data_IF_316769694135
#
_entry.id   IF_316769694135
#
_cell.length_a   1.000
_cell.length_b   1.000
_cell.length_c   1.000
_cell.angle_alpha   90.00
_cell.angle_beta   90.00
_cell.angle_gamma   90.00
#
_symmetry.space_group_name_H-M   'P 1'
#
loop_
_entity.id
_entity.type
_entity.pdbx_description
1 polymer ?
#
# COMPACT_ATOMS: atom_id res chain seq x y z
N UNK A 1 23.26 -1.27 -21.90
CA UNK A 1 21.91 -0.26 -22.01
C UNK A 1 21.46 -0.71 -23.62
N UNK A 2 19.43 -0.27 -23.26
CA UNK A 2 19.42 -1.19 -24.29
C UNK A 2 18.84 -2.58 -24.75
N UNK A 3 19.27 -2.86 -24.33
CA UNK A 3 19.21 -4.30 -24.09
C UNK A 3 17.49 -4.43 -24.46
N UNK A 4 16.87 -5.34 -25.81
CA UNK A 4 15.67 -5.45 -26.00
C UNK A 4 14.97 -7.00 -26.55
N UNK A 5 16.69 -7.81 -26.47
CA UNK A 5 16.39 -9.27 -26.34
C UNK A 5 17.44 -9.89 -25.24
N UNK A 6 17.55 -10.84 -24.40
CA UNK A 6 17.61 -11.30 -23.25
C UNK A 6 17.74 -12.72 -23.74
N UNK A 7 17.04 -13.49 -24.95
CA UNK A 7 16.82 -14.65 -25.03
C UNK A 7 18.53 -15.38 -24.66
N UNK A 8 19.80 -15.03 -25.02
CA UNK A 8 21.29 -16.07 -24.60
C UNK A 8 21.15 -16.20 -22.50
N UNK A 9 19.84 -15.39 -21.99
CA UNK A 9 19.87 -15.84 -20.21
C UNK A 9 19.13 -16.90 -20.07
N UNK A 10 18.46 -17.89 -21.35
CA UNK A 10 18.06 -19.13 -21.45
C UNK A 10 19.03 -20.48 -20.80
N UNK A 11 20.55 -19.63 -20.80
CA UNK A 11 21.35 -20.73 -20.97
C UNK A 11 22.09 -20.86 -19.45
N UNK A 12 21.73 -20.00 -18.90
CA UNK A 12 22.21 -19.60 -17.70
C UNK A 12 21.16 -20.02 -16.32
N UNK A 13 20.91 -21.33 -16.14
CA UNK A 13 19.44 -21.70 -15.44
C UNK A 13 20.19 -21.37 -14.05
N UNK A 14 21.25 -21.50 -13.81
CA UNK A 14 21.44 -21.21 -11.81
C UNK A 14 21.28 -19.70 -11.76
N UNK A 15 20.83 -18.61 -12.53
CA UNK A 15 21.30 -17.37 -12.07
C UNK A 15 20.13 -16.95 -10.74
N UNK A 16 20.43 -16.55 -9.45
CA UNK A 16 19.83 -16.26 -8.46
C UNK A 16 19.41 -14.49 -8.52
N UNK A 17 20.12 -14.33 -8.88
CA UNK A 17 20.19 -12.13 -8.81
C UNK A 17 20.50 -12.18 -10.36
N UNK A 18 19.14 -11.53 -11.09
CA UNK A 18 18.98 -10.56 -12.01
C UNK A 18 18.68 -9.20 -12.01
N UNK A 19 19.49 -8.28 -12.69
CA UNK A 19 19.18 -7.40 -13.05
C UNK A 19 19.06 -6.85 -14.17
N UNK A 20 18.01 -6.37 -14.91
CA UNK A 20 17.66 -6.44 -16.10
C UNK A 20 17.10 -5.01 -16.39
N UNK A 21 17.54 -4.02 -15.33
CA UNK A 21 16.80 -2.44 -15.14
C UNK A 21 17.49 -1.74 -16.06
N UNK A 22 16.70 -0.61 -16.55
CA UNK A 22 17.17 0.29 -17.79
C UNK A 22 17.35 -0.05 -19.28
N UNK A 23 16.55 -0.95 -19.94
CA UNK A 23 16.92 -1.18 -20.70
C UNK A 23 15.45 -0.98 -21.39
N UNK A 24 15.14 -1.59 -23.07
CA UNK A 24 13.89 -1.40 -23.59
C UNK A 24 13.26 -2.91 -23.75
N UNK A 25 13.12 -3.49 -22.68
CA UNK A 25 12.44 -4.82 -22.54
C UNK A 25 11.16 -4.89 -22.73
N UNK A 26 10.26 -5.32 -23.75
CA UNK A 26 8.86 -5.74 -23.69
C UNK A 26 8.60 -7.28 -23.32
N UNK A 27 9.64 -7.99 -23.74
CA UNK A 27 9.03 -9.44 -23.19
C UNK A 27 10.35 -10.01 -21.88
N UNK A 28 9.50 -10.88 -21.39
CA UNK A 28 10.21 -11.75 -20.15
C UNK A 28 10.26 -13.47 -20.49
N UNK A 29 9.40 -13.23 -21.60
CA UNK A 29 9.56 -14.99 -21.60
C UNK A 29 11.15 -15.79 -21.63
N UNK A 30 12.04 -15.11 -22.54
CA UNK A 30 13.28 -15.68 -21.82
C UNK A 30 13.82 -16.30 -20.35
N UNK A 31 12.92 -15.50 -19.63
CA UNK A 31 13.60 -15.76 -17.66
C UNK A 31 12.68 -17.41 -17.74
N UNK A 32 11.73 -17.55 -18.66
CA UNK A 32 11.05 -19.13 -17.98
C UNK A 32 12.09 -20.23 -17.47
N UNK A 33 13.17 -20.34 -18.17
CA UNK A 33 14.29 -21.38 -17.56
C UNK A 33 15.12 -21.14 -16.47
N UNK A 34 14.91 -19.93 -15.73
CA UNK A 34 15.85 -19.36 -14.63
C UNK A 34 14.85 -20.04 -13.42
N UNK A 35 14.30 -21.16 -13.53
CA UNK A 35 13.55 -21.61 -12.13
C UNK A 35 14.15 -21.27 -10.79
N UNK A 36 15.64 -20.96 -11.00
CA UNK A 36 16.57 -21.06 -9.18
C UNK A 36 16.31 -19.44 -8.92
N UNK A 37 15.48 -18.64 -9.70
CA UNK A 37 15.58 -16.83 -9.46
C UNK A 37 15.32 -16.71 -8.08
N UNK A 38 15.98 -16.07 -7.22
CA UNK A 38 15.59 -15.18 -6.38
C UNK A 38 14.96 -14.09 -6.06
N UNK A 39 15.63 -13.52 -7.12
CA UNK A 39 15.30 -12.17 -7.14
C UNK A 39 15.79 -11.46 -8.61
N UNK A 40 14.65 -10.52 -9.38
CA UNK A 40 14.64 -10.01 -10.30
C UNK A 40 14.54 -8.61 -10.58
N UNK A 41 15.18 -8.11 -11.13
CA UNK A 41 15.12 -6.54 -11.39
C UNK A 41 14.80 -6.23 -12.65
N UNK A 42 13.77 -5.74 -13.19
CA UNK A 42 12.94 -5.11 -14.69
C UNK A 42 12.90 -4.01 -14.39
N UNK A 43 13.18 -3.12 -13.08
CA UNK A 43 13.37 -1.30 -13.45
C UNK A 43 13.03 -0.47 -14.84
N UNK A 44 12.16 0.13 -15.02
CA UNK A 44 12.77 1.55 -16.48
C UNK A 44 12.80 0.64 -17.58
N UNK A 45 11.65 -0.43 -18.08
CA UNK A 45 11.79 -0.92 -19.30
C UNK A 45 10.51 -0.01 -19.68
N UNK A 46 9.84 -1.29 -21.01
CA UNK A 46 8.61 -0.85 -21.79
C UNK A 46 7.92 -2.10 -21.63
N UNK A 47 7.91 -2.39 -20.91
CA UNK A 47 6.73 -4.00 -20.41
C UNK A 47 5.65 -2.91 -20.31
N UNK A 48 4.54 -4.01 -20.88
CA UNK A 48 2.98 -3.45 -20.67
C UNK A 48 2.50 -4.61 -19.49
N UNK A 49 2.87 -5.70 -19.43
CA UNK A 49 2.30 -6.71 -18.59
C UNK A 49 3.68 -7.17 -17.87
N UNK A 50 2.86 -7.48 -16.66
CA UNK A 50 3.59 -8.26 -15.31
C UNK A 50 3.90 -9.99 -15.61
N UNK A 51 3.28 -10.34 -16.69
CA UNK A 51 2.85 -11.68 -16.38
C UNK A 51 3.62 -12.49 -17.07
N UNK A 52 4.53 -14.00 -16.53
CA UNK A 52 5.73 -14.53 -16.47
C UNK A 52 5.22 -15.80 -16.04
N UNK A 53 5.71 -16.87 -16.51
CA UNK A 53 6.13 -17.76 -15.78
C UNK A 53 6.15 -18.63 -14.92
N UNK A 54 5.29 -19.16 -14.12
CA UNK A 54 5.94 -19.22 -12.54
C UNK A 54 7.15 -19.83 -12.31
N UNK A 55 7.95 -18.97 -11.09
CA UNK A 55 9.11 -19.18 -10.94
C UNK A 55 8.98 -19.48 -9.24
N UNK A 56 9.31 -20.41 -9.27
CA UNK A 56 8.69 -21.11 -8.18
C UNK A 56 9.91 -20.81 -7.02
N UNK A 57 10.86 -20.20 -7.09
CA UNK A 57 11.54 -19.84 -5.82
C UNK A 57 11.85 -17.91 -5.62
N UNK A 58 11.44 -17.51 -6.58
CA UNK A 58 11.32 -16.13 -6.63
C UNK A 58 10.63 -15.49 -5.63
N UNK A 59 11.13 -14.91 -4.50
CA UNK A 59 11.22 -13.96 -3.28
C UNK A 59 11.22 -12.61 -3.32
N UNK A 60 11.78 -12.02 -4.73
CA UNK A 60 11.44 -10.21 -4.91
C UNK A 60 11.31 -10.31 -6.72
N UNK A 61 10.17 -9.67 -6.81
CA UNK A 61 10.31 -8.94 -8.11
C UNK A 61 10.22 -7.21 -8.16
N UNK A 62 11.12 -6.60 -9.08
CA UNK A 62 10.50 -5.19 -9.22
C UNK A 62 10.36 -5.03 -10.87
N UNK A 63 8.62 -4.03 -11.10
CA UNK A 63 8.89 -3.71 -11.91
C UNK A 63 8.41 -1.99 -12.14
N UNK A 64 9.52 -1.85 -11.66
CA UNK A 64 8.93 0.28 -11.53
C UNK A 64 9.52 0.79 -12.86
N UNK A 65 8.48 1.78 -12.83
CA UNK A 65 8.96 2.71 -14.24
C UNK A 65 8.95 1.84 -15.54
N UNK A 66 8.02 0.98 -15.47
CA UNK A 66 7.54 0.58 -16.54
C UNK A 66 6.11 0.71 -17.25
N UNK A 67 5.21 0.81 -18.31
CA UNK A 67 3.68 0.36 -18.81
C UNK A 67 2.34 -0.22 -18.17
N UNK A 68 2.78 -1.54 -17.49
CA UNK A 68 2.63 -2.36 -16.95
C UNK A 68 0.49 -1.66 -16.49
N UNK A 69 -0.45 -2.10 -16.86
CA UNK A 69 -1.74 -2.07 -16.94
C UNK A 69 -2.53 -2.37 -16.17
N UNK A 70 -2.45 -3.57 -15.36
CA UNK A 70 -2.94 -4.60 -14.80
C UNK A 70 -2.29 -5.68 -13.71
N UNK A 71 -2.46 -6.25 -12.87
CA UNK A 71 -1.93 -7.14 -12.43
C UNK A 71 -1.62 -8.68 -12.32
N UNK A 72 -2.41 -8.93 -14.00
CA UNK A 72 -2.92 -10.22 -14.43
C UNK A 72 -1.25 -10.93 -14.43
N UNK A 73 -1.39 -12.46 -14.48
CA UNK A 73 -0.37 -13.13 -14.46
C UNK A 73 1.14 -13.39 -13.52
N UNK A 74 1.00 -13.15 -12.54
CA UNK A 74 1.83 -13.04 -11.48
C UNK A 74 1.31 -13.85 -10.37
N UNK A 75 2.18 -15.03 -10.81
CA UNK A 75 1.88 -16.38 -10.31
C UNK A 75 3.29 -16.71 -9.69
N UNK A 76 3.45 -16.40 -8.05
CA UNK A 76 4.89 -16.80 -7.71
C UNK A 76 4.70 -17.11 -6.49
N UNK A 77 4.74 -18.23 -5.98
CA UNK A 77 4.09 -18.73 -4.45
C UNK A 77 5.31 -18.27 -3.49
N UNK A 78 6.43 -18.37 -3.64
CA UNK A 78 7.52 -17.75 -2.83
C UNK A 78 7.43 -15.92 -2.97
N UNK A 79 6.79 -15.36 -4.03
CA UNK A 79 7.25 -14.31 -3.92
C UNK A 79 6.70 -13.08 -2.54
N UNK A 80 7.77 -12.74 -1.61
CA UNK A 80 7.43 -11.91 -0.39
C UNK A 80 7.74 -10.37 -0.76
N UNK A 81 8.03 -9.92 -1.88
CA UNK A 81 7.92 -8.49 -2.20
C UNK A 81 7.66 -8.18 -3.77
N UNK A 82 6.49 -7.26 -3.84
CA UNK A 82 6.44 -7.11 -5.48
C UNK A 82 6.16 -5.65 -5.02
N UNK A 83 7.16 -5.09 -6.47
CA UNK A 83 7.09 -3.44 -6.37
C UNK A 83 6.66 -3.22 -8.02
N UNK A 84 5.27 -2.28 -8.27
CA UNK A 84 5.32 -1.74 -9.33
C UNK A 84 5.09 -0.15 -9.50
N UNK A 85 5.84 -0.06 -9.09
CA UNK A 85 5.74 1.11 -8.54
C UNK A 85 5.72 2.48 -10.09
N UNK A 86 5.48 3.42 -10.38
CA UNK A 86 5.27 3.92 -11.83
C UNK A 86 5.31 3.39 -12.99
N UNK A 87 4.00 2.95 -13.15
CA UNK A 87 3.16 2.11 -14.17
C UNK A 87 1.89 2.37 -14.46
N UNK A 88 1.14 1.86 -15.08
CA UNK A 88 -0.11 2.81 -15.67
C UNK A 88 -1.38 1.48 -15.06
N UNK A 89 -1.23 1.11 -13.37
CA UNK A 89 -2.55 -0.06 -13.07
C UNK A 89 -3.65 0.76 -12.84
N UNK A 90 -4.94 0.78 -13.56
CA UNK A 90 -5.73 1.29 -13.28
C UNK A 90 -6.86 0.27 -11.71
N UNK A 91 -6.56 -0.74 -12.28
CA UNK A 91 -7.62 -1.91 -11.06
C UNK A 91 -6.51 -2.69 -10.32
N UNK A 92 -6.82 -3.14 -9.45
CA UNK A 92 -6.16 -3.97 -8.59
C UNK A 92 -6.39 -5.60 -8.73
N UNK A 93 -7.48 -5.61 -9.37
CA UNK A 93 -7.58 -6.85 -9.89
C UNK A 93 -6.62 -8.16 -10.43
N UNK A 94 -6.14 -9.61 -10.51
CA UNK A 94 -5.72 -10.04 -10.88
C UNK A 94 -4.76 -10.82 -10.17
N UNK A 95 -4.48 -10.05 -8.75
CA UNK A 95 -3.94 -10.63 -7.89
C UNK A 95 -4.43 -11.97 -7.02
N UNK A 96 -4.19 -13.21 -7.16
CA UNK A 96 -4.67 -14.30 -6.01
C UNK A 96 -3.82 -14.59 -4.72
N UNK A 97 -4.67 -15.05 -3.15
CA UNK A 97 -3.88 -15.50 -2.59
C UNK A 97 -3.39 -16.60 -2.68
N UNK A 98 -3.99 -17.35 -3.58
CA UNK A 98 -3.70 -18.62 -3.77
C UNK A 98 -2.39 -19.17 -4.34
N UNK A 99 -2.47 -17.80 -4.98
CA UNK A 99 -0.73 -17.50 -6.38
C UNK A 99 0.47 -17.03 -5.05
N UNK A 100 -0.36 -16.33 -4.19
CA UNK A 100 1.11 -15.17 -3.85
C UNK A 100 0.61 -15.21 -2.14
N UNK A 101 0.74 -16.67 -1.78
CA UNK A 101 0.26 -16.66 -0.33
C UNK A 101 1.23 -16.41 0.50
N UNK A 102 2.89 -16.40 0.10
CA UNK A 102 3.83 -15.64 0.42
C UNK A 102 4.25 -14.25 0.59
N UNK A 103 3.34 -13.51 -0.28
CA UNK A 103 3.60 -11.92 -0.27
C UNK A 103 3.02 -10.70 0.91
N UNK A 104 4.13 -10.30 1.67
CA UNK A 104 4.28 -9.58 2.16
C UNK A 104 4.07 -8.17 2.39
N UNK A 105 5.22 -7.62 1.31
CA UNK A 105 4.98 -6.03 0.18
C UNK A 105 4.61 -6.13 -0.60
N UNK A 106 3.57 -4.87 -0.66
CA UNK A 106 3.18 -4.89 -1.87
C UNK A 106 3.30 -3.48 -2.46
N UNK A 107 4.05 -2.94 -3.00
CA UNK A 107 4.47 -1.14 -3.84
C UNK A 107 3.46 -0.97 -5.39
N UNK A 108 2.40 0.00 -5.00
CA UNK A 108 2.07 0.38 -6.06
C UNK A 108 1.71 1.59 -6.47
N UNK A 109 2.75 2.40 -5.27
CA UNK A 109 2.79 3.60 -5.79
C UNK A 109 2.99 4.55 -7.26
N UNK A 110 2.39 5.51 -7.45
CA UNK A 110 2.09 6.57 -8.64
C UNK A 110 1.82 5.51 -10.10
N UNK A 111 0.69 5.12 -9.57
CA UNK A 111 -0.85 4.37 -10.73
C UNK A 111 -1.28 5.14 -10.78
N UNK A 112 -2.70 4.32 -10.97
CA UNK A 112 -3.89 5.13 -12.00
C UNK A 112 -4.95 4.86 -11.18
N UNK A 113 -4.86 3.91 -10.03
CA UNK A 113 -6.33 3.20 -9.10
C UNK A 113 -6.86 3.73 -8.58
N UNK A 114 -8.16 3.66 -8.73
CA UNK A 114 -9.67 4.75 -8.34
C UNK A 114 -10.37 3.76 -7.03
N UNK A 115 -10.23 2.72 -6.82
CA UNK A 115 -10.45 1.88 -5.57
C UNK A 115 -9.78 0.82 -4.84
N UNK A 116 -9.75 0.61 -3.90
CA UNK A 116 -9.10 -0.55 -3.16
C UNK A 116 -9.19 -2.08 -3.42
N UNK A 117 -11.02 -2.09 -4.15
CA UNK A 117 -11.87 -3.43 -4.27
C UNK A 117 -11.07 -4.46 -4.98
N UNK A 118 -11.26 -5.71 -4.63
CA UNK A 118 -10.29 -6.88 -5.69
C UNK A 118 -9.17 -7.24 -5.33
N UNK A 119 -8.45 -6.24 -4.27
CA UNK A 119 -6.88 -6.87 -3.50
C UNK A 119 -6.87 -8.44 -3.15
N UNK A 120 -6.98 -9.04 -4.26
CA UNK A 120 -6.99 -10.56 -3.58
C UNK A 120 -5.81 -11.04 -2.64
N UNK A 121 -4.95 -10.50 -1.98
CA UNK A 121 -3.96 -10.26 -1.11
C UNK A 121 -3.96 -10.03 0.42
N UNK A 122 -4.67 -10.49 1.30
CA UNK A 122 -5.20 -10.73 2.45
C UNK A 122 -3.96 -10.65 3.31
N UNK A 123 -2.87 -11.41 3.11
CA UNK A 123 -1.80 -11.54 3.75
C UNK A 123 -0.74 -10.81 3.76
N UNK A 124 -0.65 -9.75 3.01
CA UNK A 124 0.27 -8.69 3.36
C UNK A 124 0.35 -8.08 4.91
N UNK A 125 1.80 -7.20 4.99
CA UNK A 125 2.04 -6.58 6.09
C UNK A 125 2.16 -5.27 5.67
N UNK A 126 2.51 -4.64 4.49
CA UNK A 126 2.71 -3.28 4.02
C UNK A 126 2.23 -3.11 2.79
N UNK A 127 1.43 -2.26 2.71
CA UNK A 127 0.41 -2.11 1.43
C UNK A 127 1.14 -0.61 1.09
N UNK A 128 1.51 -0.52 -0.33
CA UNK A 128 2.01 1.33 -0.75
C UNK A 128 1.21 1.28 -1.62
N UNK A 129 0.08 2.33 -1.62
CA UNK A 129 -0.85 2.52 -2.68
C UNK A 129 -0.75 4.29 -2.72
N UNK A 130 0.42 5.34 -2.19
CA UNK A 130 0.47 6.76 -2.13
C UNK A 130 0.26 7.14 -3.87
N UNK A 131 0.34 7.96 -4.36
CA UNK A 131 0.12 8.86 -5.08
C UNK A 131 -0.99 8.25 -6.57
N UNK A 132 -2.10 7.58 -6.11
CA UNK A 132 -2.82 6.93 -7.06
C UNK A 132 -4.45 8.04 -7.24
N UNK A 133 -5.22 7.37 -7.66
CA UNK A 133 -6.93 8.10 -8.27
C UNK A 133 -7.51 7.51 -6.61
N UNK A 134 -7.12 7.09 -5.39
CA UNK A 134 -8.13 6.50 -4.59
C UNK A 134 -9.17 6.82 -4.22
N UNK A 135 -10.97 7.02 -4.35
CA UNK A 135 -11.41 8.00 -4.30
C UNK A 135 -12.74 6.86 -3.19
N UNK A 136 -12.47 5.54 -3.21
CA UNK A 136 -13.53 4.67 -2.40
C UNK A 136 -12.14 3.74 -1.43
N UNK A 137 -12.57 3.13 -0.65
CA UNK A 137 -11.72 2.19 -0.07
C UNK A 137 -13.06 0.76 0.14
N UNK A 138 -12.39 0.07 -0.48
CA UNK A 138 -13.68 -1.64 -0.34
C UNK A 138 -12.41 -2.52 -0.32
N UNK A 139 -12.95 -3.81 0.39
CA UNK A 139 -12.24 -5.03 0.57
C UNK A 139 -11.09 -5.21 1.72
N UNK A 140 -10.26 -3.85 2.38
CA UNK A 140 -9.94 -3.67 3.34
C UNK A 140 -10.24 -4.62 4.82
N UNK A 141 -11.25 -4.84 4.34
CA UNK A 141 -11.64 -5.76 5.75
C UNK A 141 -10.73 -7.10 5.51
N UNK A 142 -10.22 -7.99 4.78
CA UNK A 142 -9.74 -9.06 4.62
C UNK A 142 -8.31 -8.86 5.00
N UNK A 143 -7.24 -7.58 5.28
CA UNK A 143 -6.56 -7.93 5.65
C UNK A 143 -5.86 -7.70 7.21
N UNK A 144 -6.36 -8.35 7.90
CA UNK A 144 -6.06 -8.31 9.23
C UNK A 144 -4.65 -8.36 9.69
N UNK A 145 -3.44 -8.56 8.70
CA UNK A 145 -2.44 -8.85 9.35
C UNK A 145 -1.55 -7.70 8.89
N UNK A 146 -2.14 -6.76 7.94
CA UNK A 146 -1.67 -5.43 7.77
C UNK A 146 -0.77 -4.40 8.60
N UNK A 147 0.16 -4.49 9.03
CA UNK A 147 0.12 -3.50 9.73
C UNK A 147 1.11 -1.91 9.40
N UNK A 148 1.27 -1.72 7.66
CA UNK A 148 1.45 -0.17 7.24
C UNK A 148 0.70 0.22 5.92
N UNK A 149 -0.59 0.60 5.88
CA UNK A 149 -1.11 1.49 4.84
C UNK A 149 -0.69 3.11 4.49
N UNK A 150 0.17 2.86 3.57
CA UNK A 150 0.24 4.41 2.89
C UNK A 150 -0.82 4.57 1.83
N UNK A 151 -1.69 5.80 2.04
CA UNK A 151 -2.74 6.42 1.13
C UNK A 151 -2.50 7.55 0.68
N UNK A 152 -0.97 8.01 1.13
CA UNK A 152 -0.66 9.34 0.61
C UNK A 152 -1.02 10.12 -0.72
N UNK A 153 -1.62 11.07 -0.97
CA UNK A 153 -1.27 11.83 -2.56
C UNK A 153 -2.33 11.26 -3.00
N UNK A 154 -3.55 11.31 -2.61
CA UNK A 154 -4.72 10.39 -3.63
C UNK A 154 -5.89 11.52 -3.73
N UNK A 155 -7.10 10.35 -3.40
CA UNK A 155 -8.78 11.55 -3.65
C UNK A 155 -9.75 11.22 -2.78
N UNK A 156 -9.21 10.71 -1.47
CA UNK A 156 -10.16 9.71 -0.57
C UNK A 156 -11.07 11.36 0.61
N UNK A 157 -11.79 11.65 0.22
CA UNK A 157 -13.05 12.37 0.78
C UNK A 157 -13.93 11.50 1.89
N UNK A 158 -13.93 10.47 2.01
CA UNK A 158 -14.70 9.82 3.01
C UNK A 158 -14.12 8.72 2.90
N UNK A 159 -13.61 8.07 4.87
CA UNK A 159 -13.08 7.01 5.54
C UNK A 159 -13.78 6.11 5.96
N UNK A 160 -15.08 5.78 4.93
CA UNK A 160 -15.73 4.35 4.61
C UNK A 160 -14.45 3.28 4.39
N UNK A 161 -15.16 2.26 4.53
CA UNK A 161 -14.22 0.89 4.52
C UNK A 161 -13.03 0.66 5.35
N UNK A 162 -12.32 0.93 6.56
CA UNK A 162 -11.84 0.75 7.59
C UNK A 162 -12.81 -0.15 8.29
N UNK A 163 -12.13 -1.73 8.84
CA UNK A 163 -12.88 -2.68 9.94
C UNK A 163 -12.47 -2.39 11.13
N UNK A 164 -12.89 -3.22 12.16
CA UNK A 164 -12.39 -3.67 13.42
C UNK A 164 -11.45 -4.92 12.90
N UNK A 165 -11.69 -5.62 11.78
CA UNK A 165 -11.11 -7.17 11.59
C UNK A 165 -9.81 -6.52 11.32
N UNK A 166 -9.44 -5.57 10.40
CA UNK A 166 -7.84 -4.50 10.50
C UNK A 166 -6.92 -4.48 12.14
N UNK A 167 -6.79 -5.49 12.21
CA UNK A 167 -6.13 -6.13 13.64
C UNK A 167 -4.44 -5.27 13.97
N UNK A 168 -4.16 -5.94 12.90
CA UNK A 168 -2.76 -5.24 12.98
C UNK A 168 -2.27 -3.83 12.77
N UNK A 169 -3.33 -3.08 11.86
CA UNK A 169 -3.25 -1.71 11.33
C UNK A 169 -2.31 -0.66 12.75
N UNK A 170 -1.27 -0.31 12.11
CA UNK A 170 -0.26 0.42 12.88
C UNK A 170 0.08 1.98 12.43
N UNK A 171 0.45 1.92 11.60
CA UNK A 171 0.93 2.97 10.97
C UNK A 171 -0.29 3.24 9.52
N UNK A 172 -0.69 4.30 9.48
CA UNK A 172 -2.00 5.21 7.85
C UNK A 172 -1.32 6.38 7.92
N UNK A 173 -0.78 6.74 6.47
CA UNK A 173 -0.69 7.45 6.21
C UNK A 173 -1.78 8.07 4.84
N UNK A 174 -2.64 9.10 5.57
CA UNK A 174 -3.32 10.01 4.45
C UNK A 174 -3.15 11.32 4.23
N UNK A 175 -1.71 11.66 3.87
CA UNK A 175 -1.32 12.78 3.79
C UNK A 175 -2.04 13.12 2.24
N UNK A 176 -1.92 14.58 2.00
CA UNK A 176 -2.50 15.01 1.10
C UNK A 176 -3.40 14.25 0.02
N UNK A 177 -5.08 14.20 0.92
CA UNK A 177 -6.05 13.65 0.49
C UNK A 177 -7.20 14.63 0.63
N UNK A 178 -7.92 14.59 0.40
CA UNK A 178 -9.43 15.60 0.60
C UNK A 178 -10.19 15.45 1.52
N UNK A 179 -9.87 15.00 2.95
CA UNK A 179 -11.17 14.62 4.19
C UNK A 179 -11.33 15.60 4.63
N UNK A 180 -12.28 16.11 4.73
CA UNK A 180 -12.88 17.26 5.39
C UNK A 180 -13.26 17.51 6.35
N UNK A 181 -13.84 17.05 7.38
CA UNK A 181 -13.87 16.77 8.39
C UNK A 181 -13.86 15.82 9.54
N UNK A 182 -13.80 16.47 11.13
CA UNK A 182 -13.01 15.59 11.94
C UNK A 182 -14.14 14.25 11.81
N UNK A 183 -15.23 14.19 11.45
CA UNK A 183 -16.25 12.81 11.36
C UNK A 183 -15.77 12.05 10.61
N UNK A 184 -15.26 11.89 9.18
CA UNK A 184 -14.42 11.31 8.71
C UNK A 184 -13.53 10.12 9.51
N UNK A 185 -12.52 11.04 10.46
CA UNK A 185 -11.70 11.17 11.20
C UNK A 185 -12.13 10.05 12.43
N UNK A 186 -13.39 10.10 12.81
CA UNK A 186 -13.78 9.24 13.76
C UNK A 186 -14.02 8.14 13.46
N UNK A 187 -14.16 7.52 12.12
CA UNK A 187 -14.40 6.28 11.52
C UNK A 187 -13.27 5.16 12.02
N UNK A 188 -11.75 6.25 12.24
CA UNK A 188 -10.95 5.16 12.21
C UNK A 188 -10.89 4.73 13.33
N UNK A 189 -12.13 5.00 14.58
CA UNK A 189 -12.16 4.21 15.75
C UNK A 189 -12.12 3.03 16.15
N UNK A 190 -12.71 2.57 15.27
CA UNK A 190 -12.80 1.00 15.09
C UNK A 190 -11.49 0.15 14.35
N UNK A 191 -10.04 0.72 14.15
CA UNK A 191 -8.64 0.39 13.92
C UNK A 191 -7.95 0.67 15.62
N UNK A 192 -7.78 -1.14 16.18
CA UNK A 192 -7.73 -0.96 17.31
C UNK A 192 -6.62 -0.92 17.87
N UNK A 193 -5.38 -1.17 16.64
CA UNK A 193 -3.83 -0.96 16.92
C UNK A 193 -3.15 0.29 16.39
N UNK A 194 -4.37 1.59 16.03
CA UNK A 194 -3.73 2.17 15.38
C UNK A 194 -3.00 3.21 16.32
N UNK A 195 -1.67 3.07 15.77
CA UNK A 195 -0.97 4.14 16.55
C UNK A 195 0.06 5.21 15.86
N UNK A 196 0.25 5.44 14.61
CA UNK A 196 0.91 6.56 14.12
C UNK A 196 -0.12 6.78 12.70
N UNK A 197 -1.01 8.25 12.73
CA UNK A 197 -1.70 8.69 12.04
C UNK A 197 -1.07 9.63 11.42
N UNK A 198 -0.97 10.40 9.72
CA UNK A 198 -0.81 11.07 8.73
C UNK A 198 -1.95 11.66 8.21
N UNK A 199 -2.25 13.09 8.54
CA UNK A 199 -3.72 13.52 8.34
C UNK A 199 -2.87 14.88 7.59
N UNK A 200 -1.90 15.14 7.60
CA UNK A 200 -1.45 16.74 6.80
C UNK A 200 -2.01 17.06 5.59
N UNK A 201 -1.88 18.17 5.07
CA UNK A 201 -2.35 18.34 4.08
C UNK A 201 -3.82 17.77 3.67
N UNK A 202 -4.62 17.95 4.44
CA UNK A 202 -5.94 17.72 4.22
C UNK A 202 -6.77 18.44 4.86
N UNK A 203 -8.03 19.38 4.35
CA UNK A 203 -8.95 20.18 4.39
C UNK A 203 -9.11 20.35 6.16
N UNK A 204 -9.55 18.90 6.69
CA UNK A 204 -9.39 18.65 8.40
C UNK A 204 -8.11 19.42 9.08
N UNK A 205 -7.41 19.34 8.55
CA UNK A 205 -5.71 19.80 8.94
C UNK A 205 -5.50 21.49 9.29
N UNK A 206 -6.85 22.08 8.16
CA UNK A 206 -6.16 23.28 8.37
C UNK A 206 -7.45 24.03 9.58
N UNK A 207 -8.78 23.34 10.29
CA UNK A 207 -9.49 23.57 11.07
C UNK A 207 -8.91 24.09 12.72
N UNK A 208 -9.69 24.85 13.25
CA UNK A 208 -9.22 24.98 14.70
C UNK A 208 -8.42 24.37 15.46
N UNK A 209 -8.41 23.77 16.46
CA UNK A 209 -8.15 23.02 17.23
C UNK A 209 -7.18 21.61 16.32
N UNK A 210 -6.97 21.22 15.53
CA UNK A 210 -6.94 20.12 14.30
C UNK A 210 -6.42 19.32 15.35
N UNK A 211 -5.62 19.08 16.31
CA UNK A 211 -4.96 18.34 16.43
C UNK A 211 -5.33 17.51 18.20
N UNK A 212 -5.43 18.56 18.94
CA UNK A 212 -6.72 18.34 20.29
C UNK A 212 -7.84 17.66 19.37
N UNK A 213 -8.53 18.17 18.54
CA UNK A 213 -9.98 17.65 17.69
C UNK A 213 -9.66 16.14 17.61
N UNK A 214 -8.34 15.87 16.56
CA UNK A 214 -7.76 13.77 16.34
C UNK A 214 -7.66 13.66 17.44
N UNK A 215 -7.04 13.93 18.40
CA UNK A 215 -6.27 13.49 19.61
C UNK A 215 -7.66 12.68 20.22
N UNK A 216 -8.77 13.84 21.01
CA UNK A 216 -10.42 13.30 21.38
C UNK A 216 -10.85 12.31 20.73
N UNK A 217 -10.62 12.37 19.55
CA UNK A 217 -11.38 10.68 18.78
C UNK A 217 -10.63 9.82 18.61
N UNK A 218 -9.33 10.10 18.50
CA UNK A 218 -8.49 8.37 18.52
C UNK A 218 -7.18 8.82 19.55
N UNK A 219 -7.68 8.87 20.94
CA UNK A 219 -7.10 9.00 22.21
C UNK A 219 -5.50 7.27 22.31
N UNK A 220 -5.92 6.68 21.21
CA UNK A 220 -4.76 5.47 21.42
C UNK A 220 -3.50 5.94 20.23
N UNK A 221 -3.59 7.37 19.92
CA UNK A 221 -2.50 7.35 19.09
C UNK A 221 -1.69 7.83 19.88
N UNK A 222 -0.28 7.36 19.46
CA UNK A 222 0.90 7.81 19.75
C UNK A 222 2.00 8.93 18.93
N UNK A 223 1.43 8.62 17.78
CA UNK A 223 1.98 9.76 17.17
C UNK A 223 1.09 10.55 15.84
N UNK A 224 0.59 11.83 15.69
CA UNK A 224 -0.18 12.11 14.92
C UNK A 224 0.72 13.40 14.04
N UNK A 225 1.06 13.01 12.98
CA UNK A 225 1.94 14.43 11.41
C UNK A 225 3.39 13.76 11.87
N UNK A 226 3.95 13.16 12.34
CA UNK A 226 4.93 12.91 12.52
C UNK A 226 5.43 12.81 13.73
N UNK A 227 5.01 13.72 14.67
CA UNK A 227 5.02 14.01 16.14
C UNK A 227 4.65 13.23 16.92
N UNK A 228 5.39 13.14 18.20
CA UNK A 228 5.08 12.40 19.34
C UNK A 228 4.08 12.91 20.15
N UNK A 229 2.43 12.15 20.32
CA UNK A 229 1.89 12.95 21.13
C UNK A 229 2.14 13.07 23.26
N UNK A 230 2.19 14.20 23.33
CA UNK A 230 3.25 14.48 24.75
C UNK A 230 1.88 13.81 25.66
N UNK A 231 2.62 14.12 26.64
CA UNK A 231 1.43 13.77 27.99
C UNK A 231 0.73 15.05 28.62
N UNK A 232 1.10 16.40 28.00
CA UNK A 232 0.58 17.10 28.42
C UNK A 232 -1.17 17.35 27.87
N UNK A 233 -0.63 17.08 26.59
CA UNK A 233 -1.64 17.05 25.46
C UNK A 233 -2.51 15.76 26.00
N UNK A 234 -2.37 15.03 26.16
CA UNK A 234 -3.10 13.48 26.85
C UNK A 234 -3.94 14.22 27.85
N UNK A 235 -3.35 14.82 28.79
CA UNK A 235 -4.22 15.61 30.21
C UNK A 235 -5.69 16.43 29.38
N UNK A 236 -5.35 17.36 28.39
CA UNK A 236 -6.07 18.24 27.87
C UNK A 236 -7.62 17.62 27.03
N UNK A 237 -6.78 16.75 26.00
CA UNK A 237 -7.69 15.56 25.70
C UNK A 237 -8.90 14.80 26.13
N UNK A 238 -8.19 14.43 27.75
CA UNK A 238 -9.00 13.52 28.94
C UNK A 238 -10.04 14.87 29.48
N UNK A 239 -9.32 16.14 29.14
CA UNK A 239 -10.13 17.10 30.45
C UNK A 239 -11.92 17.45 29.54
N UNK A 240 -11.24 17.40 27.57
CA UNK A 240 -11.68 17.70 26.26
C UNK A 240 -13.10 16.87 26.58
N UNK A 241 -13.02 15.35 26.57
CA UNK A 241 -13.62 14.08 26.42
C UNK A 241 -14.52 14.25 27.77
N UNK A 242 -14.21 14.79 28.95
CA UNK A 242 -15.12 14.67 30.16
C UNK A 242 -15.70 15.62 29.86
N UNK A 243 -15.35 17.42 29.91
CA UNK A 243 -16.16 18.32 29.78
C UNK A 243 -17.72 17.79 28.22
N UNK A 244 -17.05 17.19 27.34
CA UNK A 244 -18.26 16.78 26.28
C UNK A 244 -19.32 15.59 26.95
N UNK A 245 -18.18 14.65 27.65
CA UNK A 245 -19.75 13.84 27.81
C UNK A 245 -20.53 14.49 29.02
N UNK A 246 -20.43 15.17 29.75
CA UNK A 246 -20.78 16.29 31.25
C UNK A 246 -22.26 17.24 30.43
N UNK A 247 -21.97 17.20 29.23
CA UNK A 247 -23.10 18.56 28.27
C UNK A 247 -23.74 17.65 27.60
N UNK A 248 -23.79 16.17 27.19
CA UNK A 248 -24.60 15.08 26.26
C UNK A 248 -25.26 14.62 27.79
N UNK A 249 -25.22 14.73 28.67
CA UNK A 249 -25.98 14.09 29.80
C UNK A 249 -27.33 15.04 30.06
#
# INVERSE_FOLDING_TARGET
RGLTDISLLERFVHLRYVDLSKNKLKDLAPLSSLIQLLWLKVDSNLLTSASMQELPYLQVISFDCNCIMDLEGITHPLLASLSLKENKIQTVLGLSHDQLFSLQVLELRGNEIKTTAGLGVSKLKKLYLAKNTICSLEGLEEFEKLETLHLRDNKLEALDGFSDSMKCLQYLNLRSNRIKSFQEVEKLQVLPMLQALVLMDNPCAEEPNYRLEVLSRLPQLQRLDKESVEEEERKEVENIRQTRKEKEK
#
